data_IF_887041194029
#
_entry.id   IF_887041194029
#
_cell.length_a   1.000
_cell.length_b   1.000
_cell.length_c   1.000
_cell.angle_alpha   90.00
_cell.angle_beta   90.00
_cell.angle_gamma   90.00
#
_symmetry.space_group_name_H-M   'P 1'
#
loop_
_entity.id
_entity.type
_entity.pdbx_description
1 polymer ?
#
# COMPACT_ATOMS: atom_id res chain seq x y z
N UNK A 1 35.74 30.75 -32.93
CA UNK A 1 35.26 29.38 -32.47
C UNK A 1 35.16 29.62 -30.77
N UNK A 2 34.10 29.45 -30.35
CA UNK A 2 34.31 29.43 -28.67
C UNK A 2 33.97 27.91 -27.98
N UNK A 3 34.91 27.61 -27.49
CA UNK A 3 34.67 26.20 -27.36
C UNK A 3 33.82 26.06 -26.04
N UNK A 4 32.77 25.41 -26.43
CA UNK A 4 31.37 24.65 -25.43
C UNK A 4 32.40 23.83 -24.23
N UNK A 5 33.13 24.54 -22.71
CA UNK A 5 33.43 23.27 -21.92
C UNK A 5 31.82 23.15 -21.37
N UNK A 6 32.09 21.37 -21.77
CA UNK A 6 30.73 20.78 -20.37
C UNK A 6 31.64 20.49 -19.45
N UNK A 7 30.91 21.48 -18.61
CA UNK A 7 30.97 20.99 -17.37
C UNK A 7 30.52 19.37 -16.65
N UNK A 8 31.76 19.19 -16.45
CA UNK A 8 31.71 17.59 -15.58
C UNK A 8 30.60 17.47 -14.41
N UNK A 9 30.04 17.14 -14.40
CA UNK A 9 28.97 16.94 -13.28
C UNK A 9 29.42 16.09 -12.44
N UNK A 10 29.61 16.31 -11.48
CA UNK A 10 30.30 15.11 -10.30
C UNK A 10 29.32 14.50 -10.44
N UNK A 11 29.08 12.99 -10.58
CA UNK A 11 28.24 11.65 -10.51
C UNK A 11 28.57 11.22 -9.42
N UNK A 12 28.47 12.45 -8.31
CA UNK A 12 27.40 11.41 -7.20
C UNK A 12 26.47 10.82 -7.41
N UNK A 13 26.26 9.62 -6.90
CA UNK A 13 25.31 8.50 -7.72
C UNK A 13 24.14 9.26 -7.05
N UNK A 14 22.87 10.06 -7.98
CA UNK A 14 21.60 10.34 -7.45
C UNK A 14 20.86 8.89 -6.81
N UNK A 15 20.35 9.01 -5.38
CA UNK A 15 20.27 8.21 -4.62
C UNK A 15 18.39 7.69 -5.13
N UNK A 16 18.27 6.24 -5.22
CA UNK A 16 16.91 6.01 -5.97
C UNK A 16 15.84 6.27 -4.94
N UNK A 17 14.46 7.04 -5.22
CA UNK A 17 13.90 7.36 -4.29
C UNK A 17 12.54 6.68 -5.23
N UNK A 18 11.83 6.14 -3.28
CA UNK A 18 10.12 5.32 -3.85
C UNK A 18 9.37 6.06 -2.70
N UNK A 19 8.46 6.10 -3.32
CA UNK A 19 7.13 6.95 -2.27
C UNK A 19 6.68 5.86 -2.18
N UNK A 20 6.17 5.46 -1.32
CA UNK A 20 5.14 4.58 -1.00
C UNK A 20 3.60 5.34 -0.05
N UNK A 21 2.47 5.39 -0.56
CA UNK A 21 1.49 6.11 0.41
C UNK A 21 0.53 4.58 0.21
N UNK A 22 -0.19 4.84 1.52
CA UNK A 22 -1.33 3.65 1.78
C UNK A 22 -2.59 4.82 1.86
N UNK A 23 -3.57 4.18 1.14
CA UNK A 23 -4.55 5.08 0.50
C UNK A 23 -5.36 5.42 2.13
N UNK A 24 -5.86 6.64 1.68
CA UNK A 24 -6.84 7.57 2.64
C UNK A 24 -8.05 6.53 3.28
N UNK A 25 -8.68 7.04 4.49
CA UNK A 25 -9.70 6.63 5.23
C UNK A 25 -10.51 6.03 4.28
N UNK A 26 -11.03 4.63 4.28
CA UNK A 26 -12.12 4.16 3.39
C UNK A 26 -13.43 3.94 4.17
N UNK A 27 -14.32 3.76 3.39
CA UNK A 27 -15.74 3.63 4.17
C UNK A 27 -15.77 2.69 5.28
N UNK A 28 -15.11 1.32 5.03
CA UNK A 28 -15.59 0.37 5.99
C UNK A 28 -13.85 -0.07 6.75
N UNK A 29 -12.86 1.33 6.47
CA UNK A 29 -12.07 1.94 7.78
C UNK A 29 -12.82 2.13 9.00
N UNK A 30 -13.59 3.68 8.36
CA UNK A 30 -14.73 3.79 9.50
C UNK A 30 -15.55 2.95 10.49
N UNK A 31 -16.17 2.44 9.20
CA UNK A 31 -16.84 1.31 9.99
C UNK A 31 -16.50 0.17 10.80
N UNK A 32 -15.26 0.31 10.79
CA UNK A 32 -14.14 -0.90 11.54
C UNK A 32 -14.87 -2.18 10.67
N UNK A 33 -14.82 -2.37 9.52
CA UNK A 33 -15.34 -3.71 8.91
C UNK A 33 -14.01 -4.14 8.36
N UNK A 34 -14.13 -5.68 8.18
CA UNK A 34 -13.15 -6.52 7.11
C UNK A 34 -12.92 -5.77 5.82
N UNK A 35 -12.28 -5.18 5.26
CA UNK A 35 -12.20 -4.19 3.79
C UNK A 35 -11.74 -5.73 2.91
N UNK A 36 -10.46 -6.06 2.88
CA UNK A 36 -9.99 -6.91 1.81
C UNK A 36 -10.02 -6.58 0.31
N UNK A 37 -10.33 -7.43 -0.25
CA UNK A 37 -10.75 -6.80 -1.64
C UNK A 37 -12.40 -6.30 -2.56
N UNK A 38 -13.08 -5.93 -1.10
CA UNK A 38 -14.24 -5.74 -1.07
C UNK A 38 -14.25 -3.87 -2.01
N UNK A 39 -14.06 -3.64 -2.72
CA UNK A 39 -14.38 -2.33 -3.76
C UNK A 39 -15.21 -1.24 -3.51
N UNK A 40 -14.76 -0.55 -1.70
CA UNK A 40 -15.55 0.62 -1.59
C UNK A 40 -14.53 1.65 -1.35
N UNK A 41 -15.01 2.97 -1.47
CA UNK A 41 -14.18 4.27 -1.41
C UNK A 41 -13.78 4.80 -0.39
N UNK A 42 -13.05 5.82 -0.48
CA UNK A 42 -12.86 6.56 0.63
C UNK A 42 -13.91 7.74 1.09
N UNK A 43 -13.71 7.82 2.70
CA UNK A 43 -14.60 8.79 3.30
C UNK A 43 -14.52 10.19 3.00
N UNK A 44 -14.89 11.35 3.35
CA UNK A 44 -14.24 12.59 2.52
C UNK A 44 -13.66 13.00 3.53
N UNK A 45 -13.34 12.36 4.54
CA UNK A 45 -11.71 12.26 4.97
C UNK A 45 -10.48 11.69 4.67
N UNK A 46 -10.58 10.90 4.27
CA UNK A 46 -9.98 10.01 2.85
C UNK A 46 -9.48 10.69 1.51
N UNK A 47 -10.61 11.41 1.19
CA UNK A 47 -10.46 12.01 0.15
C UNK A 47 -9.57 13.47 0.92
N UNK A 48 -9.59 14.35 2.05
CA UNK A 48 -8.78 14.92 2.23
C UNK A 48 -7.38 14.79 3.04
N UNK A 49 -7.23 13.54 3.29
CA UNK A 49 -5.64 13.03 3.75
C UNK A 49 -5.24 12.39 2.42
N UNK A 50 -6.04 12.16 1.20
CA UNK A 50 -5.03 11.98 -0.10
C UNK A 50 -4.64 13.24 -0.15
N UNK A 51 -5.42 14.27 -0.50
CA UNK A 51 -5.07 15.24 -0.60
C UNK A 51 -4.04 15.90 0.10
N UNK A 52 -4.02 16.18 1.34
CA UNK A 52 -2.61 16.83 1.68
C UNK A 52 -1.62 16.16 2.04
N UNK A 53 -1.80 14.64 1.47
CA UNK A 53 -0.79 14.13 0.91
C UNK A 53 0.17 14.44 -0.35
N UNK A 54 -0.71 14.97 -1.26
CA UNK A 54 -0.71 15.21 -2.68
C UNK A 54 0.05 16.71 -2.35
N UNK A 55 -0.28 17.73 -1.39
CA UNK A 55 0.40 19.07 -1.19
C UNK A 55 1.04 18.56 -0.09
N UNK A 56 1.50 18.22 1.03
CA UNK A 56 2.96 17.77 1.50
C UNK A 56 4.12 17.30 0.55
N UNK A 57 3.40 16.23 -0.89
CA UNK A 57 4.71 16.17 -1.72
C UNK A 57 5.02 17.07 -2.25
N UNK A 58 3.76 18.07 -2.73
CA UNK A 58 4.60 19.61 -3.72
C UNK A 58 5.38 20.31 -2.84
N UNK A 59 5.41 20.19 -1.61
CA UNK A 59 5.67 21.24 -0.80
C UNK A 59 6.97 21.12 -0.40
N UNK A 60 7.74 19.53 -0.44
CA UNK A 60 8.52 18.78 0.14
C UNK A 60 9.69 18.69 -1.74
N UNK A 61 8.87 19.07 -2.55
CA UNK A 61 9.66 18.62 -4.32
C UNK A 61 9.74 18.07 -4.46
N UNK A 62 8.63 16.81 -4.22
CA UNK A 62 8.65 15.43 -4.89
C UNK A 62 8.12 15.58 -6.23
N UNK A 63 8.57 14.83 -7.31
CA UNK A 63 8.05 14.70 -8.57
C UNK A 63 8.11 12.95 -8.94
N UNK A 64 7.74 12.95 -10.06
CA UNK A 64 7.18 11.53 -10.47
C UNK A 64 7.05 11.59 -12.07
N UNK A 65 7.61 10.23 -12.12
CA UNK A 65 7.83 9.80 -13.67
C UNK A 65 6.31 8.82 -14.27
N UNK A 66 6.18 7.78 -13.25
CA UNK A 66 5.02 6.76 -13.70
C UNK A 66 4.88 6.52 -11.69
N UNK A 67 3.58 5.76 -11.76
CA UNK A 67 2.80 5.80 -10.64
C UNK A 67 2.44 4.25 -10.90
N UNK A 68 1.86 3.05 -9.67
CA UNK A 68 1.60 2.03 -9.55
C UNK A 68 0.55 2.41 -8.28
N UNK A 69 -0.42 1.16 -8.78
CA UNK A 69 -1.55 1.26 -7.71
C UNK A 69 -2.46 -0.26 -8.15
N UNK A 70 -3.05 -0.36 -7.33
CA UNK A 70 -4.22 -1.22 -7.17
C UNK A 70 -5.56 -1.19 -7.86
N UNK A 71 -6.12 -2.38 -8.29
CA UNK A 71 -7.42 -2.42 -8.65
C UNK A 71 -8.43 -1.64 -7.93
N UNK A 72 -8.01 -1.14 -6.83
CA UNK A 72 -9.21 -1.02 -5.58
C UNK A 72 -9.31 0.37 -5.42
N UNK A 73 -10.59 1.08 -6.05
CA UNK A 73 -11.15 2.48 -5.98
C UNK A 73 -10.09 3.15 -5.14
N UNK A 74 -10.13 2.98 -3.34
CA UNK A 74 -9.58 3.88 -2.64
C UNK A 74 -7.99 3.66 -2.68
N UNK A 75 -7.50 3.19 -3.54
CA UNK A 75 -6.21 3.27 -4.10
C UNK A 75 -5.79 4.18 -5.06
N UNK A 76 -6.70 4.05 -6.05
CA UNK A 76 -6.75 4.57 -7.20
C UNK A 76 -7.18 5.92 -6.83
N UNK A 77 -8.52 6.36 -5.95
CA UNK A 77 -8.32 7.82 -5.68
C UNK A 77 -7.66 8.56 -4.88
N UNK A 78 -7.39 8.19 -4.11
CA UNK A 78 -5.84 8.59 -2.95
C UNK A 78 -4.53 9.13 -3.80
N UNK A 79 -4.42 8.12 -5.25
CA UNK A 79 -3.43 8.62 -5.88
C UNK A 79 -3.64 9.29 -6.95
N UNK A 80 -4.67 9.75 -7.78
CA UNK A 80 -5.65 10.33 -8.20
C UNK A 80 -5.49 11.56 -7.70
N UNK A 81 -6.09 11.70 -6.74
CA UNK A 81 -6.04 13.34 -5.83
C UNK A 81 -4.24 13.74 -5.01
N UNK A 82 -3.40 12.91 -5.31
CA UNK A 82 -2.32 13.09 -5.09
C UNK A 82 -1.24 13.56 -6.24
N UNK A 83 -1.92 13.11 -7.80
CA UNK A 83 -1.63 13.61 -9.16
C UNK A 83 -2.12 15.02 -9.01
N UNK A 84 -3.35 15.04 -9.09
CA UNK A 84 -4.24 16.35 -8.89
C UNK A 84 -3.76 17.56 -8.50
N UNK A 85 -2.79 17.17 -7.15
CA UNK A 85 -1.89 18.61 -6.25
C UNK A 85 -0.45 18.41 -6.98
N UNK A 86 0.05 17.76 -7.60
CA UNK A 86 1.11 18.11 -8.24
C UNK A 86 0.91 18.21 -9.87
N UNK A 87 -0.04 18.70 -10.29
CA UNK A 87 -0.17 18.77 -11.50
C UNK A 87 0.45 17.51 -12.62
N UNK A 88 0.38 16.50 -12.36
CA UNK A 88 1.01 15.05 -12.54
C UNK A 88 -0.10 14.36 -13.23
N UNK A 89 -1.46 14.60 -13.53
CA UNK A 89 -2.51 13.48 -14.24
C UNK A 89 -2.06 12.84 -15.65
N UNK A 90 -1.31 13.10 -15.91
CA UNK A 90 -1.01 13.41 -17.28
C UNK A 90 0.53 12.26 -17.48
N UNK A 91 1.16 11.95 -16.08
CA UNK A 91 1.98 10.78 -16.35
C UNK A 91 1.23 9.04 -16.02
N UNK A 92 2.10 8.06 -17.02
CA UNK A 92 1.84 7.18 -16.68
C UNK A 92 1.29 6.42 -15.44
N UNK A 93 -0.05 5.06 -15.53
CA UNK A 93 -0.38 5.07 -14.05
C UNK A 93 -0.33 3.38 -14.65
N UNK A 94 0.38 2.57 -13.77
CA UNK A 94 0.47 1.26 -14.12
C UNK A 94 -0.49 1.16 -12.82
N UNK A 95 -2.15 -0.40 -13.10
CA UNK A 95 -2.63 -1.06 -12.28
C UNK A 95 -2.25 -2.21 -12.12
N UNK A 96 -2.63 -2.23 -11.04
CA UNK A 96 -1.99 -4.29 -10.53
C UNK A 96 -2.75 -4.96 -9.64
N UNK A 97 -3.20 -5.99 -9.52
CA UNK A 97 -4.17 -6.93 -8.67
C UNK A 97 -2.77 -7.31 -7.70
N UNK A 98 -2.65 -7.63 -7.91
CA UNK A 98 -0.58 -7.26 -6.88
C UNK A 98 -0.42 -6.40 -6.08
N UNK A 99 -1.06 -5.37 -6.37
CA UNK A 99 -0.86 -4.11 -5.24
C UNK A 99 -2.46 -4.38 -4.61
N UNK A 100 -3.17 -4.81 -4.46
CA UNK A 100 -4.14 -5.33 -4.15
C UNK A 100 -4.16 -5.46 -2.23
N UNK A 101 -4.83 -4.90 -1.50
CA UNK A 101 -4.64 -5.61 -0.07
C UNK A 101 -4.84 -7.19 0.30
N UNK A 102 -4.52 -7.37 1.16
CA UNK A 102 -4.47 -8.64 1.42
C UNK A 102 -6.09 -9.44 1.84
N UNK A 103 -6.39 -10.26 0.71
CA UNK A 103 -7.96 -10.91 0.68
C UNK A 103 -8.21 -11.38 1.70
N UNK A 104 -9.38 -10.84 2.70
CA UNK A 104 -9.73 -11.23 3.88
C UNK A 104 -10.64 -12.61 4.13
N UNK A 105 -10.68 -12.96 2.77
CA UNK A 105 -11.99 -14.64 2.77
C UNK A 105 -13.19 -14.58 3.01
N UNK A 106 -14.03 -14.58 3.81
CA UNK A 106 -15.20 -14.67 4.25
C UNK A 106 -15.05 -13.74 5.24
N UNK A 107 -14.55 -13.40 6.07
CA UNK A 107 -14.56 -12.42 7.08
C UNK A 107 -14.80 -10.56 6.41
N UNK A 108 -14.25 -10.36 4.96
CA UNK A 108 -15.01 -9.55 4.40
C UNK A 108 -16.73 -9.23 4.36
N UNK A 109 -16.64 -7.91 5.17
CA UNK A 109 -17.53 -7.43 5.21
C UNK A 109 -18.32 -7.14 6.67
N UNK A 110 -17.78 -8.46 7.50
CA UNK A 110 -17.64 -8.53 9.07
C UNK A 110 -17.16 -7.25 10.44
N UNK A 111 -17.73 -7.31 10.99
CA UNK A 111 -17.08 -5.87 11.85
C UNK A 111 -16.19 -7.09 12.62
N UNK A 112 -15.10 -5.85 12.68
CA UNK A 112 -13.77 -6.58 13.62
C UNK A 112 -14.12 -7.17 14.99
N UNK A 113 -15.10 -6.04 15.68
CA UNK A 113 -15.06 -6.27 16.96
C UNK A 113 -16.26 -7.01 17.25
N UNK A 114 -17.43 -6.90 16.72
CA UNK A 114 -18.63 -8.33 16.65
C UNK A 114 -17.72 -9.72 16.19
N UNK A 115 -16.89 -9.51 15.31
CA UNK A 115 -15.90 -11.42 15.26
C UNK A 115 -15.31 -11.69 16.33
N UNK A 116 -14.47 -10.21 17.04
CA UNK A 116 -13.82 -10.33 18.37
C UNK A 116 -14.65 -11.08 19.13
N UNK A 117 -15.62 -10.34 19.32
CA UNK A 117 -16.86 -11.17 20.40
C UNK A 117 -17.35 -12.48 20.33
N UNK A 118 -17.10 -12.66 19.39
CA UNK A 118 -17.65 -14.18 18.75
C UNK A 118 -16.60 -15.50 18.55
N UNK A 119 -15.55 -15.11 18.32
CA UNK A 119 -14.63 -16.15 17.80
C UNK A 119 -13.37 -15.77 18.86
N UNK A 120 -13.14 -14.67 19.67
CA UNK A 120 -12.52 -14.32 20.36
C UNK A 120 -11.49 -13.53 20.10
N UNK A 121 -10.88 -12.02 20.75
CA UNK A 121 -9.57 -11.16 20.01
C UNK A 121 -8.28 -11.88 19.76
N UNK A 122 -8.08 -13.13 20.86
CA UNK A 122 -7.17 -13.54 20.24
C UNK A 122 -6.77 -14.21 18.68
N UNK A 123 -8.05 -14.63 18.85
CA UNK A 123 -8.57 -15.42 17.23
C UNK A 123 -8.81 -14.59 16.30
N UNK A 124 -8.94 -13.14 15.97
CA UNK A 124 -9.11 -12.10 15.15
C UNK A 124 -7.33 -11.43 14.86
N UNK A 125 -6.92 -11.82 16.05
CA UNK A 125 -5.79 -10.42 15.88
C UNK A 125 -4.97 -11.69 14.97
N UNK A 126 -4.79 -13.13 15.15
CA UNK A 126 -4.36 -13.80 14.56
C UNK A 126 -4.20 -13.55 12.95
N UNK A 127 -5.40 -13.65 13.06
CA UNK A 127 -6.47 -13.54 11.87
C UNK A 127 -5.40 -12.20 10.86
N UNK A 128 -5.64 -11.48 11.58
CA UNK A 128 -5.36 -10.00 11.35
C UNK A 128 -3.98 -9.69 11.12
N UNK A 129 -2.99 -10.18 11.87
CA UNK A 129 -2.13 -9.80 12.08
C UNK A 129 -0.77 -10.80 11.87
N UNK A 130 -1.16 -12.35 12.09
CA UNK A 130 0.03 -13.46 12.02
C UNK A 130 0.67 -13.20 10.45
N UNK A 131 1.75 -13.63 10.21
CA UNK A 131 2.54 -13.73 8.56
C UNK A 131 1.89 -14.89 8.28
N UNK A 132 1.57 -15.78 8.94
CA UNK A 132 1.54 -17.47 7.89
C UNK A 132 -0.40 -17.71 7.71
N UNK A 133 -1.52 -17.39 8.59
CA UNK A 133 -2.33 -17.77 8.80
C UNK A 133 -3.20 -16.86 8.10
N UNK A 134 -4.10 -17.84 7.15
CA UNK A 134 -5.44 -17.55 6.46
C UNK A 134 -6.26 -17.55 7.25
N UNK A 135 -7.22 -16.20 6.86
CA UNK A 135 -9.04 -16.47 7.36
C UNK A 135 -9.34 -17.31 6.80
N UNK A 136 -10.48 -17.67 7.29
CA UNK A 136 -11.55 -18.52 6.28
C UNK A 136 -11.52 -18.16 4.79
N UNK A 137 -11.74 -18.86 3.57
CA UNK A 137 -11.33 -19.00 2.55
C UNK A 137 -13.14 -18.38 1.87
N UNK A 138 -13.25 -17.59 1.29
CA UNK A 138 -14.39 -17.69 0.53
C UNK A 138 -15.20 -18.90 -0.10
N UNK A 139 -16.64 -19.22 -0.38
CA UNK A 139 -16.85 -20.23 -0.81
C UNK A 139 -16.95 -19.58 -2.48
N UNK A 140 -16.60 -20.94 -3.27
CA UNK A 140 -16.30 -21.00 -4.52
C UNK A 140 -16.99 -20.05 -5.54
N UNK A 141 -18.69 -19.85 -4.73
CA UNK A 141 -19.61 -19.51 -5.73
C UNK A 141 -19.75 -18.17 -5.18
N UNK A 142 -19.13 -17.64 -4.12
CA UNK A 142 -19.64 -16.66 -3.30
C UNK A 142 -19.36 -15.63 -4.75
N UNK A 143 -19.90 -14.51 -4.57
CA UNK A 143 -20.13 -13.27 -5.44
C UNK A 143 -19.38 -12.31 -5.17
N UNK A 144 -18.44 -12.43 -4.14
CA UNK A 144 -17.09 -11.69 -3.81
C UNK A 144 -15.76 -12.53 -4.49
N UNK A 145 -16.30 -13.91 -5.06
CA UNK A 145 -14.74 -14.14 -5.22
C UNK A 145 -14.13 -13.46 -6.60
N UNK A 146 -12.76 -13.20 -6.75
CA UNK A 146 -12.27 -12.12 -7.94
C UNK A 146 -12.51 -13.17 -9.19
N UNK A 147 -12.63 -14.13 -9.31
CA UNK A 147 -12.94 -14.93 -10.28
C UNK A 147 -13.79 -14.82 -10.96
N UNK A 148 -14.96 -14.30 -10.45
CA UNK A 148 -16.18 -13.87 -10.82
C UNK A 148 -16.39 -12.41 -11.29
N UNK A 149 -15.57 -11.47 -10.86
CA UNK A 149 -15.84 -10.04 -10.54
C UNK A 149 -14.97 -10.23 -12.42
N UNK A 150 -15.79 -8.87 -12.70
CA UNK A 150 -15.46 -8.12 -14.35
C UNK A 150 -14.13 -7.72 -14.46
N UNK A 151 -13.60 -6.58 -12.98
CA UNK A 151 -11.93 -6.21 -12.73
C UNK A 151 -11.13 -6.98 -12.53
N UNK A 152 -11.27 -8.22 -12.96
CA UNK A 152 -10.70 -9.40 -12.97
C UNK A 152 -10.14 -10.52 -14.36
N UNK A 153 -11.37 -9.79 -14.86
CA UNK A 153 -11.47 -11.08 -16.10
C UNK A 153 -10.43 -11.14 -17.11
N UNK A 154 -9.55 -10.22 -17.36
CA UNK A 154 -8.13 -10.62 -18.14
C UNK A 154 -7.16 -10.68 -17.43
N UNK A 155 -6.83 -11.59 -15.72
CA UNK A 155 -6.32 -11.84 -15.29
C UNK A 155 -6.44 -13.22 -15.10
N UNK A 156 -5.51 -14.06 -14.78
CA UNK A 156 -4.78 -15.57 -14.84
C UNK A 156 -5.83 -15.82 -13.30
N UNK A 157 -6.69 -16.58 -13.42
CA UNK A 157 -8.23 -17.08 -12.35
C UNK A 157 -7.12 -17.66 -11.40
N UNK A 158 -6.74 -18.60 -11.84
CA UNK A 158 -6.14 -19.58 -10.74
C UNK A 158 -5.21 -18.89 -9.76
N UNK A 159 -4.52 -17.49 -10.23
CA UNK A 159 -3.83 -17.02 -9.39
C UNK A 159 -4.41 -16.43 -8.78
N UNK A 160 -6.02 -16.31 -8.69
CA UNK A 160 -6.80 -14.66 -7.85
C UNK A 160 -7.25 -15.91 -6.84
N UNK A 161 -6.87 -14.88 -5.20
CA UNK A 161 -7.30 -16.33 -3.96
C UNK A 161 -8.15 -15.78 -3.62
N UNK A 162 -8.85 -16.70 -3.20
CA UNK A 162 -10.16 -16.61 -2.16
C UNK A 162 -9.58 -16.24 -0.69
N UNK A 163 -8.69 -16.35 -0.22
CA UNK A 163 -7.96 -15.88 1.18
C UNK A 163 -6.68 -15.69 1.35
N UNK A 164 -5.89 -14.92 1.85
CA UNK A 164 -4.62 -14.73 1.68
C UNK A 164 -4.19 -14.89 3.52
N UNK A 165 -2.75 -15.19 3.65
CA UNK A 165 -2.25 -14.45 4.84
C UNK A 165 -1.42 -13.50 4.13
N UNK A 166 -0.48 -12.75 5.51
CA UNK A 166 0.45 -11.64 4.83
C UNK A 166 1.01 -12.34 3.94
N UNK A 167 1.90 -13.73 4.17
CA UNK A 167 3.03 -14.61 3.62
C UNK A 167 2.42 -14.62 2.15
N UNK A 168 1.21 -15.19 1.83
CA UNK A 168 0.85 -15.11 0.91
C UNK A 168 0.96 -13.85 -0.33
N UNK A 169 0.47 -12.54 0.25
CA UNK A 169 0.50 -11.19 -0.03
C UNK A 169 1.98 -10.57 -0.69
N UNK A 170 2.76 -11.28 0.43
CA UNK A 170 4.32 -10.88 0.38
C UNK A 170 4.54 -12.06 -0.79
N UNK A 171 4.20 -13.08 -1.43
CA UNK A 171 4.47 -13.78 -2.52
C UNK A 171 3.74 -13.02 -3.79
N UNK A 172 3.43 -12.75 -3.93
CA UNK A 172 2.50 -11.34 -4.71
C UNK A 172 3.35 -10.45 -5.28
N UNK A 173 3.40 -9.73 -4.21
CA UNK A 173 3.94 -8.33 -4.09
C UNK A 173 5.65 -8.30 -4.29
N UNK A 174 6.21 -9.09 -3.78
CA UNK A 174 7.26 -9.22 -3.89
C UNK A 174 7.88 -9.15 -5.50
N UNK A 175 7.60 -10.41 -6.10
CA UNK A 175 8.10 -10.77 -7.69
C UNK A 175 7.48 -9.57 -8.46
N UNK A 176 6.18 -9.00 -8.41
CA UNK A 176 5.83 -7.75 -9.27
C UNK A 176 6.69 -6.72 -8.74
N UNK A 177 7.30 -6.61 -7.82
CA UNK A 177 7.89 -5.27 -7.38
C UNK A 177 9.17 -5.52 -7.89
N UNK A 178 9.96 -6.52 -8.26
CA UNK A 178 11.33 -6.92 -8.64
C UNK A 178 11.50 -6.72 -10.35
N UNK A 179 10.06 -7.76 -10.51
CA UNK A 179 10.27 -7.50 -12.26
C UNK A 179 9.22 -6.29 -12.78
N UNK A 180 9.09 -5.48 -12.46
CA UNK A 180 7.95 -4.02 -12.93
C UNK A 180 8.46 -3.20 -11.89
N UNK A 181 8.62 -2.93 -10.97
CA UNK A 181 8.50 -1.53 -10.23
C UNK A 181 10.14 -1.16 -10.23
N UNK A 182 10.93 -2.31 -10.35
CA UNK A 182 12.31 -1.75 -9.78
C UNK A 182 13.10 -1.46 -10.91
N UNK A 183 12.59 -2.63 -12.35
CA UNK A 183 13.23 -1.83 -13.04
C UNK A 183 13.27 -0.63 -13.63
N UNK A 184 11.68 0.05 -13.43
CA UNK A 184 11.68 0.95 -13.39
C UNK A 184 12.48 2.81 -12.46
N UNK A 185 12.44 2.19 -11.76
CA UNK A 185 13.47 2.90 -10.49
C UNK A 185 15.32 2.65 -10.87
N UNK A 186 15.25 1.96 -11.42
CA UNK A 186 16.73 1.55 -12.10
C UNK A 186 16.99 2.22 -13.38
N UNK A 187 16.10 2.62 -13.96
CA UNK A 187 15.82 2.73 -15.85
C UNK A 187 16.31 4.63 -14.95
N UNK A 188 16.24 5.21 -14.09
CA UNK A 188 16.00 6.77 -13.37
C UNK A 188 15.00 6.96 -12.82
N UNK A 189 13.37 6.44 -13.33
CA UNK A 189 12.47 6.37 -12.76
C UNK A 189 12.08 7.50 -11.68
N UNK A 190 11.37 8.30 -11.25
CA UNK A 190 10.85 8.76 -9.92
C UNK A 190 9.20 7.93 -9.76
N UNK A 191 9.32 6.94 -9.22
CA UNK A 191 8.13 6.50 -8.45
C UNK A 191 7.54 6.42 -7.18
N UNK A 192 5.94 6.44 -7.42
CA UNK A 192 5.64 6.55 -6.19
C UNK A 192 4.57 5.31 -6.47
N UNK A 193 3.64 4.89 -5.57
CA UNK A 193 2.90 3.49 -5.06
C UNK A 193 2.11 4.11 -4.66
N UNK A 194 1.04 3.81 -4.74
CA UNK A 194 -0.46 4.42 -3.61
C UNK A 194 -0.68 2.60 -3.72
N UNK A 195 -0.87 2.19 -2.50
CA UNK A 195 -1.67 0.73 -2.42
C UNK A 195 -1.87 0.32 -0.68
N UNK A 196 -2.12 -0.33 -0.38
CA UNK A 196 -2.79 -0.54 0.84
C UNK A 196 -2.34 -1.44 2.50
N UNK A 197 -2.68 -1.29 3.30
CA UNK A 197 -1.96 -1.66 4.61
C UNK A 197 -0.53 -2.67 4.48
N UNK A 198 -1.48 -4.03 3.91
CA UNK A 198 -0.77 -5.20 3.97
C UNK A 198 0.46 -5.59 2.52
N UNK A 199 -0.31 -4.85 1.48
CA UNK A 199 0.40 -4.59 -0.02
C UNK A 199 2.06 -3.81 0.45
N UNK A 200 1.72 -2.75 1.18
CA UNK A 200 2.92 -1.97 1.63
C UNK A 200 4.12 -2.68 2.62
N UNK A 201 3.07 -2.99 3.58
CA UNK A 201 3.96 -4.18 4.77
C UNK A 201 4.64 -5.10 3.70
N UNK A 202 4.27 -5.60 2.68
CA UNK A 202 5.12 -6.87 2.40
C UNK A 202 6.58 -5.81 1.90
N UNK A 203 6.33 -4.95 1.43
CA UNK A 203 7.59 -4.29 0.23
C UNK A 203 7.99 -3.88 1.92
N UNK A 204 7.49 -3.45 3.18
CA UNK A 204 8.55 -2.98 3.85
C UNK A 204 8.85 -3.69 4.55
N UNK A 205 8.78 -5.08 5.03
CA UNK A 205 8.80 -6.43 5.48
C UNK A 205 10.44 -6.55 4.22
N UNK A 206 10.27 -6.05 3.10
CA UNK A 206 11.02 -7.01 2.29
C UNK A 206 12.30 -5.61 2.07
N UNK A 207 12.25 -4.37 2.35
CA UNK A 207 13.43 -3.38 2.02
C UNK A 207 14.06 -3.22 3.97
N UNK A 208 12.99 -3.73 4.59
CA UNK A 208 14.41 -3.54 6.24
C UNK A 208 14.47 -4.66 6.82
N UNK A 209 14.14 -5.74 5.81
CA UNK A 209 14.54 -6.92 5.90
C UNK A 209 14.03 -7.65 7.31
N UNK A 210 12.81 -7.26 7.66
CA UNK A 210 12.18 -7.78 8.68
C UNK A 210 11.95 -9.23 9.06
N UNK A 211 12.00 -9.83 10.34
CA UNK A 211 11.54 -11.11 10.39
C UNK A 211 10.33 -11.33 10.24
N UNK A 212 9.43 -12.46 10.36
CA UNK A 212 7.79 -12.95 10.72
C UNK A 212 7.41 -12.07 11.91
N UNK A 213 8.23 -12.62 13.04
CA UNK A 213 7.69 -10.99 13.99
C UNK A 213 7.40 -10.21 14.43
N UNK A 214 8.62 -9.54 13.44
CA UNK A 214 8.69 -8.01 13.66
C UNK A 214 7.66 -7.42 12.61
N UNK A 215 7.25 -8.07 11.47
CA UNK A 215 5.95 -7.53 10.77
C UNK A 215 4.78 -7.43 11.37
N UNK A 216 4.68 -8.46 12.56
CA UNK A 216 3.14 -8.29 12.72
C UNK A 216 3.13 -7.15 13.68
N UNK A 217 4.05 -6.20 14.23
CA UNK A 217 3.97 -5.10 14.64
C UNK A 217 3.97 -3.70 13.55
N UNK A 218 3.92 -3.73 12.42
CA UNK A 218 4.21 -2.84 11.58
C UNK A 218 2.77 -2.00 11.64
N UNK A 219 2.62 -1.01 11.31
CA UNK A 219 1.56 -0.24 10.93
C UNK A 219 1.88 1.02 10.39
N UNK A 220 1.20 0.79 9.12
CA UNK A 220 1.30 1.63 7.82
C UNK A 220 0.28 3.35 8.23
N UNK A 221 0.14 4.26 8.40
CA UNK A 221 -0.74 5.03 8.31
C UNK A 221 -1.37 5.35 7.05
N UNK A 222 -2.63 5.86 7.36
CA UNK A 222 -3.49 6.09 5.99
C UNK A 222 -3.09 7.72 5.57
N UNK A 223 -2.54 7.62 3.64
CA UNK A 223 -2.72 9.33 3.70
C UNK A 223 -1.06 10.06 4.30
N UNK A 224 -0.27 9.11 4.97
CA UNK A 224 1.28 9.36 4.96
C UNK A 224 2.14 8.73 3.88
N UNK A 225 2.67 9.90 3.19
CA UNK A 225 3.57 9.27 2.30
C UNK A 225 4.96 8.68 3.23
N UNK A 226 5.48 7.55 2.58
CA UNK A 226 6.58 6.52 3.24
C UNK A 226 7.94 6.96 2.20
N UNK A 227 8.86 7.28 2.47
CA UNK A 227 10.05 7.60 1.33
C UNK A 227 10.84 6.77 1.54
N UNK A 228 11.68 5.78 1.22
CA UNK A 228 12.90 5.23 1.04
C UNK A 228 13.49 6.04 0.00
N UNK A 229 14.99 6.25 0.14
CA UNK A 229 16.20 6.27 -0.26
C UNK A 229 17.17 5.02 -0.66
N UNK A 230 17.25 4.50 -1.62
CA UNK A 230 18.48 3.48 -2.07
C UNK A 230 19.35 4.10 -2.50
N UNK A 231 20.60 3.00 -2.40
CA UNK A 231 22.26 3.10 -3.36
C UNK A 231 22.04 2.38 -4.48
N UNK A 232 23.01 2.87 -5.56
CA UNK A 232 23.19 1.75 -6.60
C UNK A 232 22.85 0.48 -6.60
N UNK A 233 23.32 -0.37 -5.61
CA UNK A 233 23.16 -1.65 -5.16
C UNK A 233 22.04 -1.96 -4.96
N UNK A 234 20.70 -0.90 -4.74
CA UNK A 234 19.75 -1.33 -4.12
C UNK A 234 19.50 -1.39 -2.66
N UNK A 235 20.43 -0.89 -2.05
CA UNK A 235 20.29 -1.15 -0.37
C UNK A 235 19.66 0.24 -0.48
N UNK A 236 18.77 0.08 1.09
CA UNK A 236 17.85 1.33 1.52
C UNK A 236 19.23 2.16 2.95
N UNK A 237 19.19 3.35 2.44
CA UNK A 237 20.00 4.09 2.62
C UNK A 237 19.56 5.21 3.98
N UNK A 238 17.97 5.41 3.86
CA UNK A 238 17.32 6.01 4.50
C UNK A 238 16.05 5.47 4.49
N UNK A 239 15.05 5.43 5.72
CA UNK A 239 13.31 5.83 5.48
C UNK A 239 13.01 6.91 6.56
N UNK A 240 12.28 7.21 5.71
CA UNK A 240 11.22 8.34 6.56
C UNK A 240 9.86 8.65 6.07
N UNK A 241 8.62 8.67 6.87
CA UNK A 241 7.37 9.36 6.54
C UNK A 241 7.60 10.90 6.96
N UNK A 242 6.78 11.07 5.90
CA UNK A 242 6.84 13.11 5.93
C UNK A 242 5.90 13.63 6.64
N UNK A 243 5.75 14.97 6.66
CA UNK A 243 5.07 15.16 7.61
C UNK A 243 5.20 15.79 9.11
N UNK A 244 4.18 15.75 9.77
CA UNK A 244 3.91 15.87 11.28
C UNK A 244 4.15 14.61 12.27
N UNK A 245 5.29 14.63 13.02
CA UNK A 245 5.14 13.30 14.09
C UNK A 245 4.23 13.13 14.59
N UNK A 246 3.65 13.60 15.24
CA UNK A 246 2.45 13.80 16.30
C UNK A 246 1.55 13.23 15.69
N UNK A 247 1.34 13.60 14.48
CA UNK A 247 0.18 12.95 13.41
C UNK A 247 0.42 11.45 13.02
N UNK A 248 1.84 11.38 12.44
CA UNK A 248 2.11 9.40 12.49
C UNK A 248 1.38 9.12 13.04
N UNK A 249 1.83 8.97 14.35
CA UNK A 249 2.04 8.32 15.48
C UNK A 249 0.82 8.06 16.08
N UNK A 250 -0.27 9.29 15.93
CA UNK A 250 -1.13 8.88 16.32
C UNK A 250 -2.73 7.90 15.14
N UNK A 251 -2.28 8.27 13.88
CA UNK A 251 -2.52 7.64 13.04
C UNK A 251 -2.23 6.04 12.96
N UNK A 252 -0.79 5.66 13.34
CA UNK A 252 -0.60 4.52 13.28
C UNK A 252 -0.84 3.75 14.97
N UNK A 253 -1.32 4.27 16.09
CA UNK A 253 -2.19 3.91 16.94
C UNK A 253 -3.25 3.66 16.70
N UNK A 254 -3.88 4.14 15.78
CA UNK A 254 -5.33 4.55 15.63
C UNK A 254 -5.06 3.08 14.65
N UNK A 255 -4.52 2.46 13.93
CA UNK A 255 -4.12 1.19 12.80
C UNK A 255 -4.03 0.14 13.91
N UNK A 256 -3.34 -0.16 14.93
CA UNK A 256 -2.89 -0.64 16.03
C UNK A 256 -4.12 -1.17 16.59
N UNK A 257 -5.01 -0.31 17.00
CA UNK A 257 -5.96 -0.32 18.17
C UNK A 257 -7.29 -0.79 16.94
N UNK A 258 -7.52 -0.82 16.06
CA UNK A 258 -8.56 -1.60 15.14
C UNK A 258 -8.20 -3.02 15.66
N UNK A 259 -9.82 -3.49 15.93
CA UNK A 259 -10.47 -4.43 16.29
C UNK A 259 -10.38 -5.12 17.96
N UNK A 260 -10.28 -4.00 18.72
CA UNK A 260 -10.46 -4.17 20.56
C UNK A 260 -11.47 -3.93 20.31
N UNK A 261 -12.10 -4.89 21.21
CA UNK A 261 -13.10 -4.60 22.08
C UNK A 261 -12.95 -3.15 23.08
N UNK A 262 -14.55 -2.30 22.65
CA UNK A 262 -13.63 -0.62 23.08
C UNK A 262 -14.77 -1.17 24.41
N UNK A 263 -14.19 -1.53 25.80
CA UNK A 263 -14.92 -1.52 27.02
C UNK A 263 -15.22 -0.26 27.23
#
# INVERSE_FOLDING_TARGET
MKGYRRKSYDIMGESMKLVLIRHGESEWNHLNLFTGWTDVDLTDKGHEEAINAGKLLKTEGFDFDICYTSYLKRAIHTLNHVLEQLDLEWIPVRKDWRLNERHYGALQGLNKAETAMKYGEEQVKIWRRSYGVKPPALDINDKRNPKNQEQYRVENKELLPLSESLADTVARVIPYFESVIKKDMIEGKRVIVAAHGNSLRALVKYFDHLSEKEIVDVNIPTGIPLVYEFNEEFQVIKKSYLGNVDEIDSKMKRVANQGKIKK
#
